data_IF_706975136604
#
_entry.id   IF_706975136604
#
_cell.length_a   1.000
_cell.length_b   1.000
_cell.length_c   1.000
_cell.angle_alpha   90.00
_cell.angle_beta   90.00
_cell.angle_gamma   90.00
#
_symmetry.space_group_name_H-M   'P 1'
#
loop_
_entity.id
_entity.type
_entity.pdbx_description
1 polymer ?
#
# COMPACT_ATOMS: atom_id res chain seq x y z
N UNK A 1 -10.93 -2.24 -7.17
CA UNK A 1 -9.68 -2.64 -7.88
C UNK A 1 -8.71 -1.36 -8.10
N UNK A 2 -7.34 -1.67 -7.56
CA UNK A 2 -6.47 -0.63 -8.06
C UNK A 2 -6.21 -0.32 -9.42
N UNK A 3 -5.85 0.90 -10.05
CA UNK A 3 -6.25 1.50 -11.76
C UNK A 3 -4.83 0.07 -12.06
N UNK A 4 -5.11 -0.40 -13.04
CA UNK A 4 -4.01 -1.51 -13.76
C UNK A 4 -2.46 -0.55 -14.24
N UNK A 5 -2.28 0.30 -14.45
CA UNK A 5 -1.32 1.46 -14.76
C UNK A 5 -0.80 1.53 -13.84
N UNK A 6 -0.98 1.82 -12.41
CA UNK A 6 -0.36 1.92 -11.28
C UNK A 6 0.17 0.70 -10.84
N UNK A 7 -0.33 -0.87 -11.14
CA UNK A 7 0.31 -2.16 -10.71
C UNK A 7 2.01 -2.37 -11.83
N UNK A 8 1.24 -1.77 -13.12
CA UNK A 8 2.19 -1.60 -14.33
C UNK A 8 3.05 -1.30 -13.81
N UNK A 9 3.06 0.45 -13.44
CA UNK A 9 4.47 1.34 -13.48
C UNK A 9 5.43 0.87 -12.24
N UNK A 10 4.90 -0.06 -11.17
CA UNK A 10 5.45 -0.35 -9.80
C UNK A 10 6.61 -1.66 -10.58
N UNK A 11 5.82 -2.28 -11.61
CA UNK A 11 6.72 -3.13 -11.91
C UNK A 11 7.86 -3.00 -13.09
N UNK A 12 7.44 -1.93 -13.85
CA UNK A 12 8.58 -1.32 -14.53
C UNK A 12 9.28 -0.50 -13.91
N UNK A 13 9.10 -0.12 -12.67
CA UNK A 13 10.26 0.74 -11.72
C UNK A 13 11.11 -0.35 -10.80
N UNK A 14 10.80 -1.44 -10.51
CA UNK A 14 11.04 -2.42 -9.88
C UNK A 14 12.37 -2.93 -10.65
N UNK A 15 13.94 -3.62 -10.33
CA UNK A 15 14.72 -3.80 -10.74
C UNK A 15 15.33 -5.27 -11.29
N UNK A 16 13.78 -6.27 -11.15
CA UNK A 16 13.28 -7.36 -11.48
C UNK A 16 11.65 -8.08 -10.91
N UNK A 17 11.36 -9.07 -11.26
CA UNK A 17 9.98 -9.29 -11.00
C UNK A 17 9.88 -10.13 -10.60
N UNK A 18 10.88 -10.80 -9.27
CA UNK A 18 10.74 -11.84 -8.90
C UNK A 18 9.97 -11.88 -7.61
N UNK A 19 9.92 -11.04 -6.60
CA UNK A 19 9.30 -11.08 -5.52
C UNK A 19 8.64 -9.54 -5.22
N UNK A 20 7.47 -9.13 -5.04
CA UNK A 20 6.92 -7.88 -4.56
C UNK A 20 6.40 -8.32 -3.06
N UNK A 21 6.58 -7.48 -2.29
CA UNK A 21 5.88 -7.58 -0.72
C UNK A 21 4.56 -6.80 -0.72
N UNK A 22 3.80 -6.92 -0.82
CA UNK A 22 2.60 -6.35 -0.27
C UNK A 22 2.20 -6.14 0.72
N UNK A 23 2.46 -5.42 1.60
CA UNK A 23 2.34 -5.04 2.73
C UNK A 23 0.92 -4.27 3.66
N UNK A 24 0.54 -4.92 4.12
CA UNK A 24 -0.96 -4.17 4.89
C UNK A 24 -2.21 -4.69 3.77
N UNK A 25 -1.81 -5.90 3.50
CA UNK A 25 -2.31 -6.41 1.73
C UNK A 25 -4.47 -6.89 1.93
N UNK A 26 -4.02 -6.64 3.64
CA UNK A 26 -5.92 -6.75 3.71
C UNK A 26 -6.39 -8.10 3.16
N UNK A 27 -7.64 -8.05 2.59
CA UNK A 27 -7.62 -9.17 1.82
C UNK A 27 -7.15 -9.72 0.52
N UNK A 28 -6.08 -9.67 0.08
CA UNK A 28 -5.14 -9.33 -1.11
C UNK A 28 -5.50 -8.53 -2.58
N UNK A 29 -6.24 -7.51 -2.43
CA UNK A 29 -6.85 -6.95 -3.69
C UNK A 29 -5.89 -6.54 -4.52
N UNK A 30 -4.37 -5.88 -4.01
CA UNK A 30 -3.29 -5.43 -4.56
C UNK A 30 -2.43 -6.34 -5.09
N UNK A 31 -2.57 -7.39 -3.71
CA UNK A 31 -1.22 -8.61 -4.05
C UNK A 31 -1.66 -9.80 -5.45
N UNK A 32 -3.52 -9.74 -5.57
CA UNK A 32 -3.82 -10.65 -6.47
C UNK A 32 -3.47 -9.60 -8.11
N UNK A 33 -3.55 -8.26 -8.30
CA UNK A 33 -3.34 -7.93 -9.72
C UNK A 33 -1.77 -7.37 -9.72
N UNK A 34 -0.90 -7.54 -7.96
CA UNK A 34 0.75 -7.74 -8.33
C UNK A 34 0.83 -9.00 -9.12
N UNK A 35 0.16 -10.03 -8.97
CA UNK A 35 0.99 -11.28 -9.05
C UNK A 35 0.66 -11.67 -10.53
N UNK A 36 0.18 -10.62 -11.85
CA UNK A 36 0.24 -10.69 -13.08
C UNK A 36 1.30 -10.04 -13.69
N UNK A 37 2.37 -10.01 -12.53
CA UNK A 37 3.52 -9.20 -12.79
C UNK A 37 4.83 -9.46 -12.01
N UNK A 38 4.38 -10.00 -11.36
CA UNK A 38 5.25 -10.63 -10.76
C UNK A 38 5.71 -12.37 -10.02
N UNK A 39 6.62 -12.54 -10.38
CA UNK A 39 6.75 -14.47 -9.99
C UNK A 39 6.01 -14.40 -8.84
N UNK A 40 6.37 -14.07 -7.38
CA UNK A 40 5.68 -13.82 -6.37
C UNK A 40 5.14 -12.94 -6.03
N UNK A 41 4.53 -12.91 -4.47
CA UNK A 41 3.48 -11.90 -4.07
C UNK A 41 3.66 -12.55 -2.48
N UNK A 42 4.61 -12.05 -1.96
CA UNK A 42 4.70 -12.10 -0.40
C UNK A 42 3.74 -10.74 0.77
N UNK A 43 2.57 -11.36 0.72
CA UNK A 43 1.53 -10.58 1.08
C UNK A 43 1.43 -10.82 2.68
N UNK A 44 1.53 -9.51 3.32
CA UNK A 44 1.59 -9.78 4.82
C UNK A 44 0.37 -8.33 5.74
N UNK A 45 -0.31 -8.86 6.33
CA UNK A 45 -1.42 -7.74 7.36
C UNK A 45 -1.46 -8.65 8.74
N UNK A 46 -1.15 -7.86 9.86
CA UNK A 46 -1.18 -7.93 11.04
C UNK A 46 -2.58 -8.64 11.70
N UNK A 47 -3.86 -8.52 10.48
CA UNK A 47 -4.98 -8.95 11.01
C UNK A 47 -5.06 -10.86 10.19
N UNK A 48 -5.22 -11.29 11.43
CA UNK A 48 -5.35 -12.79 11.01
C UNK A 48 -6.78 -13.08 10.54
N UNK A 49 -7.74 -12.13 10.58
CA UNK A 49 -9.23 -12.45 9.86
C UNK A 49 -9.26 -11.86 8.20
N UNK A 50 -7.91 -11.02 8.23
CA UNK A 50 -8.29 -10.81 6.74
C UNK A 50 -7.31 -11.65 6.47
N UNK A 51 -6.44 -11.98 6.69
CA UNK A 51 -5.38 -13.09 6.22
C UNK A 51 -6.57 -14.51 5.68
N UNK A 52 -6.81 -14.90 6.49
CA UNK A 52 -7.84 -15.92 6.21
C UNK A 52 -9.01 -15.81 5.29
N UNK A 53 -9.35 -14.32 4.49
CA UNK A 53 -10.75 -14.12 3.84
C UNK A 53 -9.75 -13.92 2.57
N UNK A 54 -8.30 -14.13 2.45
CA UNK A 54 -7.82 -13.37 1.66
C UNK A 54 -8.28 -13.85 0.12
N UNK A 55 -7.77 -13.53 -1.20
CA UNK A 55 -7.81 -13.97 -2.62
C UNK A 55 -7.08 -14.83 -2.60
N UNK A 56 -7.08 -16.40 -2.70
CA UNK A 56 -6.29 -17.13 -3.04
C UNK A 56 -5.80 -17.24 -5.02
N UNK A 57 -4.35 -17.04 -4.84
CA UNK A 57 -4.39 -17.43 -6.41
C UNK A 57 -2.59 -17.89 -6.12
N UNK A 58 -2.43 -18.80 -7.67
CA UNK A 58 -0.93 -19.79 -7.14
C UNK A 58 0.26 -18.39 -7.44
N UNK A 59 1.03 -18.49 -6.21
CA UNK A 59 2.37 -17.53 -6.62
C UNK A 59 1.91 -16.45 -5.71
N UNK A 60 0.83 -16.40 -4.85
CA UNK A 60 0.72 -15.69 -3.68
C UNK A 60 0.94 -16.10 -2.34
N UNK A 61 1.47 -15.81 -1.08
CA UNK A 61 2.01 -16.57 -0.13
C UNK A 61 1.47 -15.22 1.11
N UNK A 62 0.28 -15.45 1.51
CA UNK A 62 -0.09 -14.59 2.50
C UNK A 62 0.47 -15.42 4.17
N UNK A 63 0.76 -13.86 5.04
CA UNK A 63 1.41 -14.37 6.25
C UNK A 63 0.70 -13.46 7.28
N UNK A 64 0.32 -13.59 8.59
CA UNK A 64 0.17 -12.65 9.56
C UNK A 64 1.44 -11.84 10.23
N UNK A 65 1.38 -11.30 9.61
CA UNK A 65 2.92 -10.06 10.25
C UNK A 65 2.64 -9.39 10.07
N UNK A 66 3.20 -7.99 10.81
CA UNK A 66 3.45 -6.44 11.36
C UNK A 66 4.59 -5.93 10.14
N UNK A 67 3.82 -4.64 10.13
CA UNK A 67 4.50 -4.04 8.82
C UNK A 67 5.97 -3.65 9.48
N UNK A 68 6.15 -3.55 10.50
CA UNK A 68 7.51 -2.94 11.18
C UNK A 68 8.20 -4.25 11.49
N UNK A 69 7.68 -5.39 10.67
CA UNK A 69 9.10 -6.49 11.32
C UNK A 69 8.52 -7.71 10.17
N UNK A 70 9.26 -8.23 9.65
CA UNK A 70 8.66 -9.92 9.16
C UNK A 70 9.76 -10.34 8.29
N UNK A 71 9.57 -11.55 8.81
CA UNK A 71 10.40 -12.94 8.66
C UNK A 71 11.46 -13.25 7.40
N UNK A 72 11.14 -12.50 6.58
CA UNK A 72 11.82 -12.15 5.19
C UNK A 72 13.27 -11.95 5.22
N UNK A 73 14.32 -12.45 4.06
CA UNK A 73 15.58 -12.16 4.12
C UNK A 73 15.57 -10.85 4.14
N UNK A 74 17.06 -10.50 4.32
CA UNK A 74 17.77 -9.32 3.94
C UNK A 74 17.62 -9.20 2.16
N UNK A 75 18.01 -8.12 1.52
CA UNK A 75 17.25 -7.57 0.28
C UNK A 75 16.97 -8.83 -0.67
N UNK A 76 15.79 -9.28 -0.53
CA UNK A 76 14.78 -10.46 -0.69
C UNK A 76 13.86 -9.92 -1.35
N UNK A 77 13.52 -8.64 -1.49
CA UNK A 77 12.25 -7.89 -2.72
C UNK A 77 12.32 -7.22 -3.57
N UNK A 78 12.04 -7.32 -4.50
CA UNK A 78 12.49 -6.03 -5.88
C UNK A 78 11.32 -4.85 -5.65
N UNK A 79 9.88 -5.25 -4.78
CA UNK A 79 9.86 -3.76 -4.69
C UNK A 79 8.71 -4.26 -3.23
N UNK A 80 8.53 -3.58 -2.58
CA UNK A 80 7.21 -3.18 -1.68
C UNK A 80 6.15 -1.95 -1.97
N UNK A 81 5.03 -2.82 -1.62
CA UNK A 81 3.74 -2.09 -1.81
C UNK A 81 3.16 -1.87 -0.81
N UNK A 82 2.62 -0.28 -0.84
CA UNK A 82 1.69 -0.46 0.13
C UNK A 82 0.36 0.04 -0.02
N UNK A 83 -0.80 -0.37 0.14
CA UNK A 83 -2.18 0.36 -0.84
C UNK A 83 -2.92 0.16 0.53
N UNK A 84 -3.29 1.34 0.74
CA UNK A 84 -4.50 2.12 2.22
C UNK A 84 -3.95 1.72 3.26
N UNK A 85 -2.95 1.40 3.78
CA UNK A 85 -2.36 1.33 5.00
C UNK A 85 -1.48 1.66 5.73
N UNK A 86 -0.53 3.00 4.71
CA UNK A 86 0.64 3.08 5.31
C UNK A 86 0.32 4.15 7.01
N UNK A 87 -0.73 5.04 6.76
CA UNK A 87 -0.98 5.72 7.97
C UNK A 87 -1.23 4.76 9.13
N UNK A 88 -1.66 4.04 9.07
CA UNK A 88 -1.37 2.84 10.48
C UNK A 88 -0.28 2.59 10.99
N UNK A 89 1.23 2.36 10.15
CA UNK A 89 2.28 2.30 10.79
C UNK A 89 2.90 2.94 11.62
N UNK A 90 3.65 2.40 12.40
CA UNK A 90 5.17 2.65 12.94
C UNK A 90 5.91 3.15 12.01
N UNK A 91 6.08 4.54 11.42
CA UNK A 91 6.88 4.87 10.11
C UNK A 91 8.30 4.36 10.42
N UNK A 92 8.88 4.73 11.28
CA UNK A 92 10.35 4.78 11.69
C UNK A 92 10.83 3.53 11.60
N UNK A 93 9.85 2.54 12.34
CA UNK A 93 10.41 1.13 12.55
C UNK A 93 10.35 0.52 10.85
N UNK A 94 9.09 0.80 10.03
CA UNK A 94 8.49 0.56 8.73
C UNK A 94 9.70 0.37 7.88
N UNK A 95 10.15 1.86 7.72
CA UNK A 95 11.39 2.31 6.66
C UNK A 95 12.52 1.67 7.67
N UNK A 96 12.65 1.04 7.77
CA UNK A 96 13.85 0.35 8.87
C UNK A 96 13.97 -0.98 8.15
N UNK A 97 12.64 -1.60 8.12
CA UNK A 97 12.27 -2.77 7.47
C UNK A 97 12.17 -2.94 6.47
N UNK A 98 11.69 -1.66 5.85
CA UNK A 98 11.75 -1.70 4.16
C UNK A 98 12.97 -1.57 3.32
N UNK A 99 14.03 -0.82 3.97
CA UNK A 99 15.45 -0.62 3.78
C UNK A 99 15.61 -1.96 3.80
N UNK A 100 15.75 -3.12 4.85
CA UNK A 100 16.55 -3.99 4.87
C UNK A 100 16.12 -5.07 3.71
N UNK A 101 14.83 -5.49 3.65
CA UNK A 101 14.16 -5.73 3.03
C UNK A 101 14.92 -5.75 1.28
N UNK A 102 14.76 -4.48 0.87
CA UNK A 102 14.75 -4.12 -0.98
C UNK A 102 16.30 -4.11 -0.60
N UNK A 103 16.18 -5.39 -2.14
CA UNK A 103 17.48 -5.56 -2.77
C UNK A 103 17.77 -4.04 -3.06
N UNK A 104 18.98 -3.64 -3.57
CA UNK A 104 19.69 -2.95 -4.36
C UNK A 104 18.99 -2.14 -5.32
N UNK A 105 18.59 -0.89 -5.56
CA UNK A 105 17.75 -0.14 -6.35
C UNK A 105 16.35 -1.16 -6.84
N UNK A 106 15.79 -2.04 -5.46
CA UNK A 106 14.33 -2.15 -5.10
C UNK A 106 13.70 -0.76 -5.00
N UNK A 107 12.52 -0.55 -5.30
CA UNK A 107 11.57 0.67 -5.30
C UNK A 107 10.53 -0.03 -4.32
N UNK A 108 10.09 1.60 -3.72
CA UNK A 108 8.90 1.25 -2.45
C UNK A 108 7.84 2.01 -3.15
N UNK A 109 7.15 1.96 -2.66
CA UNK A 109 5.42 2.56 -3.14
C UNK A 109 4.63 2.71 -2.75
N UNK A 110 3.86 3.58 -2.68
CA UNK A 110 2.57 3.65 -1.26
C UNK A 110 1.43 4.39 -2.15
N UNK A 111 0.42 4.24 -2.37
CA UNK A 111 -0.89 4.81 -2.30
C UNK A 111 -2.27 4.58 -1.60
N UNK A 112 -2.63 5.86 -1.93
CA UNK A 112 -3.99 5.93 -1.21
C UNK A 112 -5.08 6.84 -1.67
N UNK A 113 -6.37 6.55 -2.08
CA UNK A 113 -7.29 7.64 -2.25
C UNK A 113 -8.12 7.82 -0.88
N UNK A 114 -8.24 9.31 -1.30
CA UNK A 114 -9.52 9.88 -0.41
C UNK A 114 -10.79 9.68 -0.88
N UNK A 115 -11.67 10.57 -0.30
CA UNK A 115 -13.08 10.98 -1.01
C UNK A 115 -13.28 10.72 -2.24
N UNK A 116 -13.91 10.24 -3.25
CA UNK A 116 -14.41 11.10 -4.51
C UNK A 116 -15.11 12.32 -4.33
N UNK A 117 -14.44 13.05 -5.64
CA UNK A 117 -14.76 14.46 -6.42
C UNK A 117 -15.71 14.23 -7.37
N UNK A 118 -17.08 14.53 -7.44
CA UNK A 118 -18.15 14.43 -8.32
C UNK A 118 -19.02 15.76 -8.86
N UNK A 119 -19.23 17.28 -7.94
CA UNK A 119 -19.60 18.06 -8.20
C UNK A 119 -19.27 18.67 -6.79
N UNK A 120 -19.35 19.93 -6.67
CA UNK A 120 -19.13 21.10 -6.05
C UNK A 120 -20.32 20.42 -5.11
N UNK A 121 -21.92 20.54 -5.74
CA UNK A 121 -22.78 20.43 -5.24
C UNK A 121 -23.39 19.28 -4.65
N UNK A 122 -22.93 17.89 -5.48
CA UNK A 122 -22.90 16.37 -4.19
C UNK A 122 -21.94 16.44 -3.34
N UNK A 123 -20.65 17.28 -3.25
CA UNK A 123 -19.21 16.89 -2.86
C UNK A 123 -19.60 17.57 -1.21
N UNK A 124 -20.62 19.08 -1.07
CA UNK A 124 -21.22 19.92 -0.25
C UNK A 124 -22.52 18.63 0.27
N UNK A 125 -23.28 18.06 -0.42
CA UNK A 125 -24.02 17.35 0.20
C UNK A 125 -23.58 15.91 1.11
N UNK A 126 -22.50 15.52 0.53
CA UNK A 126 -21.69 14.06 0.88
C UNK A 126 -21.14 14.96 2.23
N UNK A 127 -20.70 15.99 1.88
CA UNK A 127 -19.66 16.44 3.31
C UNK A 127 -20.65 16.74 4.63
N UNK A 128 -21.79 17.47 4.55
CA UNK A 128 -23.03 17.70 5.25
C UNK A 128 -22.87 16.04 6.00
N UNK A 129 -23.83 15.64 5.13
CA UNK A 129 -24.72 14.38 5.77
C UNK A 129 -23.97 13.00 6.00
N UNK A 130 -22.66 12.93 5.54
CA UNK A 130 -22.03 11.99 6.05
C UNK A 130 -20.77 11.75 6.82
N UNK A 131 -19.75 13.07 5.82
CA UNK A 131 -18.49 13.05 6.75
C UNK A 131 -18.52 14.09 7.82
N UNK A 132 -19.01 15.01 7.97
CA UNK A 132 -19.35 16.02 9.00
C UNK A 132 -19.74 15.06 10.41
N UNK A 133 -20.54 13.66 10.57
CA UNK A 133 -21.08 13.67 11.27
C UNK A 133 -20.53 12.54 12.13
N UNK A 134 -19.66 11.79 11.04
CA UNK A 134 -18.87 10.91 11.01
C UNK A 134 -17.22 10.98 11.82
N UNK A 135 -16.78 12.26 11.27
CA UNK A 135 -15.40 13.04 11.80
C UNK A 135 -15.09 12.34 13.06
N UNK A 136 -15.98 13.00 13.96
CA UNK A 136 -15.69 12.52 15.31
C UNK A 136 -15.37 11.09 15.77
N UNK A 137 -15.77 10.19 14.90
CA UNK A 137 -15.42 8.85 15.11
C UNK A 137 -14.27 8.06 14.51
N UNK A 138 -13.75 9.06 13.31
CA UNK A 138 -12.77 8.56 12.91
C UNK A 138 -10.75 8.50 13.33
N UNK A 139 -10.33 7.27 12.99
CA UNK A 139 -8.80 7.21 13.75
C UNK A 139 -8.15 8.89 13.41
N UNK A 140 -7.71 9.29 14.66
CA UNK A 140 -6.91 10.26 14.02
C UNK A 140 -5.26 9.92 12.62
N UNK A 141 -4.81 8.90 12.92
CA UNK A 141 -4.39 8.63 11.84
C UNK A 141 -4.84 8.75 10.21
N UNK A 142 -6.38 8.30 10.24
CA UNK A 142 -6.50 8.90 9.13
C UNK A 142 -6.07 10.37 8.08
N UNK A 143 -5.93 11.33 8.87
CA UNK A 143 -5.36 12.70 8.55
C UNK A 143 -4.21 12.32 7.95
N UNK A 144 -3.34 11.47 8.00
CA UNK A 144 -2.08 11.31 7.42
C UNK A 144 -2.57 10.91 5.80
N UNK A 145 -3.64 10.20 5.75
CA UNK A 145 -4.00 9.61 4.56
C UNK A 145 -4.74 10.67 3.90
N UNK A 146 -5.50 11.35 4.54
CA UNK A 146 -6.18 12.81 4.21
C UNK A 146 -5.29 13.86 2.98
N UNK A 147 -3.81 13.72 4.02
CA UNK A 147 -2.75 15.17 3.14
C UNK A 147 -2.24 14.23 2.76
N UNK A 148 -2.40 12.71 2.00
CA UNK A 148 -1.16 12.46 0.67
C UNK A 148 -0.10 12.18 0.89
N UNK A 149 -0.18 11.94 2.43
CA UNK A 149 1.10 11.36 3.14
C UNK A 149 2.60 12.25 2.93
N UNK A 150 2.25 13.73 2.51
CA UNK A 150 2.77 14.56 2.80
C UNK A 150 3.75 14.98 3.57
N UNK A 151 3.36 14.50 5.06
CA UNK A 151 3.80 14.66 6.20
C UNK A 151 4.75 13.56 6.99
N UNK A 152 4.99 12.39 5.99
CA UNK A 152 5.71 11.37 6.45
C UNK A 152 7.43 11.74 5.70
N UNK A 153 8.36 11.80 6.67
CA UNK A 153 9.53 11.52 6.52
C UNK A 153 10.03 10.34 5.98
N UNK A 154 9.88 10.29 4.39
CA UNK A 154 10.33 8.88 3.88
C UNK A 154 11.75 8.98 3.60
N UNK A 155 12.74 8.32 4.33
CA UNK A 155 14.45 7.94 4.10
C UNK A 155 14.68 7.22 2.70
N UNK A 156 13.67 7.52 1.35
CA UNK A 156 14.24 6.88 0.44
C UNK A 156 14.39 7.98 -0.88
N UNK A 157 14.60 7.52 -1.64
CA UNK A 157 15.16 8.75 -3.10
C UNK A 157 14.30 8.55 -3.72
N UNK A 158 13.37 9.96 -4.45
CA UNK A 158 11.79 10.49 -4.49
C UNK A 158 12.28 9.91 -6.20
N UNK A 159 11.28 8.89 -6.31
CA UNK A 159 11.40 8.55 -7.94
C UNK A 159 9.66 9.89 -8.85
N UNK A 160 9.68 10.57 -9.26
CA UNK A 160 8.91 11.19 -10.09
C UNK A 160 8.02 10.51 -10.49
N UNK A 161 6.82 10.88 -10.22
CA UNK A 161 5.28 9.89 -10.03
C UNK A 161 4.65 10.30 -12.02
N UNK A 162 4.33 9.79 -12.77
CA UNK A 162 3.28 10.02 -13.65
C UNK A 162 1.76 10.69 -13.20
N UNK A 163 1.18 10.66 -14.10
CA UNK A 163 -0.12 11.71 -13.57
C UNK A 163 -1.04 10.28 -14.32
N UNK A 164 -1.74 9.13 -13.05
CA UNK A 164 -2.30 8.59 -13.69
C UNK A 164 -4.21 9.25 -13.75
N UNK A 165 -4.60 8.88 -14.75
CA UNK A 165 -5.68 9.72 -15.27
C UNK A 165 -6.73 7.80 -14.66
N UNK A 166 -8.23 8.17 -13.88
CA UNK A 166 -8.64 7.31 -13.13
C UNK A 166 -10.05 7.40 -13.78
#
# INVERSE_FOLDING_TARGET
RYPQALIEWVALMAPSRNIVWDCGTGNGQAAWDLKDHFEHVWATDPSEEQITHAMLKPGITYSVQAAERVDFPNQSVDAVVVAQALHWFDHARFFTEVKRVLRPKGVFFACGYSWAQISPEIDAAVKEAILTPLEPFWAPQNAILWNQYQNIDMPLDRLELPCFEI
#
